data_IF_386139422707
#
_entry.id   IF_386139422707
#
_cell.length_a   1.000
_cell.length_b   1.000
_cell.length_c   1.000
_cell.angle_alpha   90.00
_cell.angle_beta   90.00
_cell.angle_gamma   90.00
#
_symmetry.space_group_name_H-M   'P 1'
#
loop_
_entity.id
_entity.type
_entity.pdbx_description
1 polymer ?
#
# COMPACT_ATOMS: atom_id res chain seq x y z
N UNK A 1 -17.73 -19.32 3.96
CA UNK A 1 -17.77 -17.56 4.79
C UNK A 1 -16.56 -17.27 5.32
N UNK A 2 -16.10 -15.91 4.83
CA UNK A 2 -14.70 -15.23 4.86
C UNK A 2 -14.92 -14.13 5.84
N UNK A 3 -13.59 -14.05 6.35
CA UNK A 3 -13.52 -12.59 7.61
C UNK A 3 -13.00 -11.43 6.31
N UNK A 4 -14.09 -10.39 6.70
CA UNK A 4 -13.72 -9.38 5.95
C UNK A 4 -12.16 -8.75 6.89
N UNK A 5 -11.29 -8.27 6.10
CA UNK A 5 -10.26 -7.52 7.43
C UNK A 5 -9.97 -6.34 6.60
N UNK A 6 -9.67 -5.25 7.43
CA UNK A 6 -9.23 -3.83 7.00
C UNK A 6 -8.07 -3.77 7.64
N UNK A 7 -6.49 -3.35 7.47
CA UNK A 7 -5.45 -3.64 8.26
C UNK A 7 -4.87 -1.97 7.84
N UNK A 8 -4.49 -1.70 8.57
CA UNK A 8 -3.56 -0.07 8.46
C UNK A 8 -2.11 -0.56 8.87
N UNK A 9 -1.17 -0.07 7.94
CA UNK A 9 -0.05 -0.49 7.81
C UNK A 9 1.07 0.47 7.66
N UNK A 10 2.15 0.47 7.58
CA UNK A 10 2.94 1.55 7.75
C UNK A 10 4.49 0.94 6.98
N UNK A 11 4.45 -0.05 6.68
CA UNK A 11 5.26 -1.27 6.17
C UNK A 11 4.54 -1.85 5.17
N UNK A 12 3.83 -1.12 4.31
CA UNK A 12 2.43 -1.21 3.09
C UNK A 12 3.05 -2.31 2.54
N UNK A 13 4.39 -2.74 1.85
CA UNK A 13 4.76 -4.05 1.08
C UNK A 13 4.33 -5.15 1.28
N UNK A 14 4.37 -5.70 2.78
CA UNK A 14 3.73 -6.75 3.06
C UNK A 14 2.34 -6.81 3.45
N UNK A 15 1.49 -5.91 3.50
CA UNK A 15 0.35 -5.65 3.27
C UNK A 15 -0.57 -5.93 2.21
N UNK A 16 0.51 -5.33 1.00
CA UNK A 16 -0.36 -4.77 -0.39
C UNK A 16 -0.57 -6.38 -1.34
N UNK A 17 0.88 -7.66 -0.51
CA UNK A 17 0.89 -9.04 -1.40
C UNK A 17 0.03 -9.72 -0.80
N UNK A 18 -1.23 -9.48 -0.07
CA UNK A 18 -2.33 -10.02 0.58
C UNK A 18 -3.48 -9.19 -0.16
N UNK A 19 -3.37 -7.87 0.31
CA UNK A 19 -4.79 -7.21 0.22
C UNK A 19 -5.29 -7.05 -1.83
N UNK A 20 -6.69 -7.74 -1.52
CA UNK A 20 -7.21 -7.48 -2.75
C UNK A 20 -7.53 -6.26 -2.91
N UNK A 21 -7.58 -5.14 -2.36
CA UNK A 21 -7.61 -3.47 -2.67
C UNK A 21 -6.44 -3.08 -1.65
N UNK A 22 -6.13 -1.50 -2.15
CA UNK A 22 -5.26 -0.97 -1.00
C UNK A 22 -5.53 0.57 -1.61
N UNK A 23 -5.02 1.30 -0.60
CA UNK A 23 -5.44 2.80 -0.54
C UNK A 23 -3.59 3.34 -0.21
N UNK A 24 -2.98 3.92 -0.17
CA UNK A 24 -2.27 4.87 -0.53
C UNK A 24 -2.66 6.30 0.51
N UNK A 25 -2.11 6.58 1.60
CA UNK A 25 -2.45 8.15 2.12
C UNK A 25 -1.15 8.50 2.04
N UNK A 26 -1.30 9.84 1.84
CA UNK A 26 0.11 10.93 1.98
C UNK A 26 -0.66 11.56 2.71
N UNK A 27 0.25 12.64 3.81
CA UNK A 27 -0.56 13.85 4.52
C UNK A 27 -2.14 13.73 4.32
N UNK A 28 -2.63 12.62 5.22
CA UNK A 28 -4.13 12.47 4.97
C UNK A 28 -5.03 12.83 3.97
N UNK A 29 -4.04 12.53 2.76
CA UNK A 29 -5.00 12.58 1.60
C UNK A 29 -4.99 11.17 0.83
N UNK A 30 -5.76 10.56 0.25
CA UNK A 30 -5.74 9.21 0.00
C UNK A 30 -5.59 9.87 -1.61
N UNK A 31 -4.05 9.33 -1.44
CA UNK A 31 -3.28 10.05 -3.46
C UNK A 31 -3.25 8.07 -4.42
N UNK A 32 -3.59 7.34 -4.14
CA UNK A 32 -3.30 6.48 -4.73
C UNK A 32 -4.21 5.35 -4.37
N UNK A 33 -5.16 4.63 -5.43
CA UNK A 33 -6.23 3.04 -4.76
C UNK A 33 -6.02 2.25 -5.79
N UNK A 34 -6.45 0.60 -5.73
CA UNK A 34 -5.92 -0.23 -6.53
C UNK A 34 -5.82 -1.16 -5.96
N UNK A 35 -6.10 -2.47 -6.61
CA UNK A 35 -5.30 -3.60 -5.90
C UNK A 35 -4.06 -4.10 -5.20
N UNK A 36 -3.71 -4.73 -4.92
CA UNK A 36 -2.53 -4.72 -4.29
C UNK A 36 -1.37 -5.04 -5.50
N UNK A 37 -1.35 -5.77 -6.40
CA UNK A 37 -0.70 -6.16 -7.19
C UNK A 37 -0.66 -5.23 -7.91
N UNK A 38 -1.50 -3.81 -8.55
CA UNK A 38 -1.70 -2.60 -9.03
C UNK A 38 -0.49 -1.85 -8.40
N UNK A 39 -0.82 -1.16 -6.86
CA UNK A 39 -0.20 -0.52 -6.16
C UNK A 39 1.61 -1.14 -6.36
N UNK A 40 1.50 -2.22 -5.98
CA UNK A 40 3.29 -2.88 -5.90
C UNK A 40 4.01 -2.79 -7.06
N UNK A 41 3.32 -2.55 -8.51
CA UNK A 41 3.56 -2.53 -9.88
C UNK A 41 4.05 -0.96 -10.04
N UNK A 42 3.41 -0.74 -9.08
CA UNK A 42 3.63 1.29 -9.46
C UNK A 42 5.15 1.73 -8.40
N UNK A 43 5.70 2.49 -9.75
CA UNK A 43 6.79 3.21 -9.38
C UNK A 43 6.87 3.81 -8.40
N UNK A 44 5.96 4.71 -8.47
CA UNK A 44 6.14 5.85 -6.80
C UNK A 44 5.83 5.29 -5.85
N UNK A 45 4.56 3.92 -5.64
CA UNK A 45 4.96 3.48 -4.50
C UNK A 45 5.98 2.32 -4.09
N UNK A 46 6.51 2.11 -4.63
CA UNK A 46 7.77 1.09 -4.68
C UNK A 46 8.74 2.36 -4.10
N UNK A 47 9.37 3.19 -4.55
CA UNK A 47 10.30 4.27 -4.14
C UNK A 47 9.51 4.72 -2.50
N UNK A 48 8.34 5.02 -2.58
CA UNK A 48 8.14 5.73 -1.13
C UNK A 48 8.47 4.65 0.25
N UNK A 49 7.78 3.24 -0.10
CA UNK A 49 8.21 2.48 1.06
C UNK A 49 8.81 1.70 0.37
N UNK A 50 9.78 1.34 -0.43
CA UNK A 50 11.63 0.67 -0.06
C UNK A 50 12.64 1.76 -0.25
N UNK A 51 12.32 2.94 -0.81
CA UNK A 51 13.90 3.61 -0.81
C UNK A 51 13.52 5.18 0.48
N UNK A 52 12.61 5.13 1.13
CA UNK A 52 11.80 5.77 2.12
C UNK A 52 12.81 5.82 3.23
N UNK A 53 13.79 4.91 3.95
CA UNK A 53 14.14 4.71 4.70
C UNK A 53 15.48 5.58 5.24
N UNK A 54 16.17 6.73 4.42
CA UNK A 54 17.37 7.51 4.15
C UNK A 54 17.28 8.89 3.69
N UNK A 55 16.12 9.23 4.91
CA UNK A 55 16.62 10.28 5.13
C UNK A 55 16.99 10.96 6.57
#
# INVERSE_FOLDING_TARGET
QGLTVFLVEQNAFGALKLANRGYVMVNGNVTMSGTGKELLANPEVRAAYLEGGHH
#
